data_IF_882109253356
#
_entry.id   IF_882109253356
#
_cell.length_a   1.000
_cell.length_b   1.000
_cell.length_c   1.000
_cell.angle_alpha   90.00
_cell.angle_beta   90.00
_cell.angle_gamma   90.00
#
_symmetry.space_group_name_H-M   'P 1'
#
loop_
_entity.id
_entity.type
_entity.pdbx_description
1 polymer ?
#
# COMPACT_ATOMS: atom_id res chain seq x y z
N UNK A 1 44.94 -4.01 -39.45
CA UNK A 1 45.20 -4.59 -37.47
C UNK A 1 43.41 -5.67 -37.25
N UNK A 2 44.64 -6.68 -36.80
CA UNK A 2 43.33 -7.73 -37.37
C UNK A 2 42.88 -8.09 -35.88
N UNK A 3 41.09 -8.24 -35.91
CA UNK A 3 39.88 -8.68 -35.38
C UNK A 3 40.44 -10.17 -34.88
N UNK A 4 40.38 -10.53 -33.52
CA UNK A 4 40.50 -12.10 -32.95
C UNK A 4 39.11 -11.91 -32.24
N UNK A 5 38.48 -12.76 -32.89
CA UNK A 5 36.99 -13.34 -33.02
C UNK A 5 37.31 -14.81 -31.55
N UNK A 6 36.84 -14.39 -30.44
CA UNK A 6 37.15 -15.77 -29.38
C UNK A 6 35.87 -16.21 -29.18
N UNK A 7 35.96 -18.06 -29.86
CA UNK A 7 34.81 -18.50 -30.11
C UNK A 7 34.91 -19.08 -28.73
N UNK A 8 34.19 -19.27 -28.22
CA UNK A 8 33.46 -19.66 -26.63
C UNK A 8 32.64 -20.92 -26.79
N UNK A 9 33.09 -22.18 -27.18
CA UNK A 9 32.11 -23.35 -26.89
C UNK A 9 31.59 -23.42 -25.64
N UNK A 10 30.22 -23.86 -25.42
CA UNK A 10 29.36 -24.08 -23.88
C UNK A 10 29.74 -25.70 -24.01
N UNK A 11 29.80 -26.06 -22.82
CA UNK A 11 30.13 -27.08 -22.07
C UNK A 11 28.26 -28.17 -21.61
N UNK A 12 28.76 -29.35 -22.81
CA UNK A 12 27.15 -29.85 -22.69
C UNK A 12 27.10 -30.47 -20.74
N UNK A 13 25.81 -30.42 -20.56
CA UNK A 13 25.17 -31.10 -19.47
C UNK A 13 25.40 -32.25 -19.68
N UNK A 14 25.84 -33.06 -18.51
CA UNK A 14 25.47 -34.32 -18.18
C UNK A 14 24.61 -34.80 -16.90
N UNK A 15 23.56 -35.61 -17.59
CA UNK A 15 22.57 -35.60 -16.23
C UNK A 15 22.96 -36.44 -15.07
N UNK A 16 22.93 -36.39 -13.47
CA UNK A 16 23.28 -37.10 -12.47
C UNK A 16 22.11 -38.62 -12.48
N UNK A 17 22.87 -39.54 -12.72
CA UNK A 17 22.08 -40.98 -12.26
C UNK A 17 22.73 -41.30 -11.19
N UNK A 18 21.89 -41.56 -9.74
CA UNK A 18 22.22 -42.61 -8.78
C UNK A 18 23.57 -42.26 -7.78
N UNK A 19 22.97 -41.66 -6.97
CA UNK A 19 23.91 -42.30 -5.66
C UNK A 19 23.31 -42.79 -4.89
N UNK A 20 23.50 -44.24 -4.73
CA UNK A 20 22.89 -45.13 -3.20
C UNK A 20 23.44 -44.11 -1.22
N UNK A 21 22.59 -44.29 -1.35
CA UNK A 21 22.74 -43.49 0.04
C UNK A 21 23.17 -44.99 1.28
N UNK A 22 23.94 -45.47 1.57
CA UNK A 22 24.23 -46.23 2.47
C UNK A 22 24.37 -45.22 4.19
N UNK A 23 23.70 -45.90 4.49
CA UNK A 23 23.68 -45.37 6.39
C UNK A 23 24.96 -46.23 7.06
N UNK A 24 25.78 -46.14 7.57
CA UNK A 24 25.98 -46.19 9.22
C UNK A 24 25.76 -45.63 10.06
N UNK A 25 25.47 -46.52 10.88
CA UNK A 25 24.98 -46.42 12.55
C UNK A 25 26.45 -45.94 13.24
N UNK A 26 26.39 -44.76 14.01
CA UNK A 26 27.24 -44.43 14.78
C UNK A 26 27.39 -44.97 16.24
N UNK A 27 28.73 -45.83 16.80
CA UNK A 27 28.97 -46.35 18.06
C UNK A 27 29.23 -45.28 18.55
N UNK A 28 28.95 -45.58 19.85
CA UNK A 28 29.01 -44.18 20.85
C UNK A 28 30.86 -43.67 21.19
N UNK A 29 31.43 -43.35 20.51
CA UNK A 29 32.69 -42.15 20.43
C UNK A 29 32.96 -41.28 19.50
N UNK A 30 32.38 -40.05 19.52
CA UNK A 30 32.72 -39.08 18.82
C UNK A 30 33.90 -38.88 18.14
N UNK A 31 34.27 -38.99 17.30
CA UNK A 31 34.97 -39.06 16.34
C UNK A 31 34.59 -39.19 14.85
N UNK A 32 34.65 -37.86 14.38
CA UNK A 32 34.71 -38.04 12.89
C UNK A 32 35.64 -38.04 11.98
N UNK A 33 35.86 -39.28 11.11
CA UNK A 33 36.73 -38.97 10.20
C UNK A 33 36.01 -39.05 8.91
N UNK A 34 36.66 -38.12 8.14
CA UNK A 34 36.10 -37.19 6.69
C UNK A 34 37.71 -37.89 6.38
N UNK A 35 37.28 -39.19 5.16
CA UNK A 35 38.27 -39.81 4.35
C UNK A 35 37.75 -39.25 3.08
N UNK A 36 38.69 -38.21 2.15
CA UNK A 36 38.71 -38.01 0.73
C UNK A 36 39.55 -39.30 0.31
N UNK A 37 38.65 -40.01 -0.56
CA UNK A 37 39.56 -41.01 -1.70
C UNK A 37 39.66 -39.96 -3.34
N UNK A 38 40.44 -39.83 -3.04
CA UNK A 38 40.98 -39.60 -4.59
C UNK A 38 42.15 -40.59 -5.27
N UNK A 39 41.14 -41.35 -6.06
CA UNK A 39 42.46 -42.53 -7.05
C UNK A 39 42.51 -41.74 -8.05
N UNK A 40 44.33 -41.28 -7.94
CA UNK A 40 45.19 -41.08 -9.64
C UNK A 40 45.90 -41.66 -9.46
N UNK A 41 46.38 -42.23 -10.54
CA UNK A 41 47.40 -42.67 -11.04
C UNK A 41 48.98 -42.40 -10.50
N UNK A 42 49.19 -43.91 -10.23
CA UNK A 42 50.87 -44.04 -10.18
C UNK A 42 51.92 -43.13 -10.24
N UNK A 43 52.14 -43.12 -8.93
CA UNK A 43 53.35 -42.76 -8.20
C UNK A 43 53.60 -42.80 -6.56
N UNK A 44 55.00 -42.80 -5.98
CA UNK A 44 55.00 -43.87 -4.80
C UNK A 44 54.93 -42.89 -3.77
N UNK A 45 53.87 -43.22 -2.96
CA UNK A 45 54.12 -42.53 -1.57
C UNK A 45 55.04 -42.02 -1.03
N UNK A 46 55.13 -40.90 -0.34
CA UNK A 46 56.13 -40.71 0.58
C UNK A 46 55.02 -40.67 1.85
N UNK A 47 55.50 -41.06 2.82
CA UNK A 47 54.51 -40.76 4.04
C UNK A 47 55.18 -39.64 5.43
N UNK A 48 54.69 -38.51 4.96
CA UNK A 48 55.09 -37.67 5.68
C UNK A 48 53.82 -37.26 6.85
N UNK A 49 55.01 -37.80 7.89
CA UNK A 49 53.94 -37.93 9.26
C UNK A 49 53.71 -36.17 9.70
N UNK A 50 52.45 -35.35 9.29
CA UNK A 50 52.09 -33.90 10.04
C UNK A 50 51.93 -34.68 11.66
N UNK A 51 52.29 -34.53 12.78
CA UNK A 51 51.44 -34.21 13.97
C UNK A 51 50.42 -33.49 14.18
N UNK A 52 49.30 -33.97 14.26
CA UNK A 52 47.76 -33.79 14.57
C UNK A 52 48.12 -32.67 15.55
N UNK A 53 48.31 -31.25 15.46
CA UNK A 53 48.10 -30.27 16.87
C UNK A 53 46.67 -30.01 16.68
N UNK A 54 45.83 -30.69 17.24
CA UNK A 54 44.50 -30.70 17.90
C UNK A 54 44.11 -28.88 18.09
N UNK A 55 43.35 -28.18 17.22
CA UNK A 55 43.13 -26.82 17.21
C UNK A 55 41.71 -27.25 17.72
N UNK A 56 41.31 -26.92 19.12
CA UNK A 56 39.82 -27.08 19.97
C UNK A 56 39.36 -25.51 19.02
N UNK A 57 38.96 -25.43 17.83
CA UNK A 57 38.09 -24.16 17.38
C UNK A 57 36.80 -24.45 19.06
N UNK A 58 36.77 -23.62 19.46
CA UNK A 58 35.54 -23.39 20.50
C UNK A 58 34.31 -22.73 19.16
N UNK A 59 33.59 -23.87 19.33
CA UNK A 59 32.60 -23.71 18.82
C UNK A 59 31.56 -22.43 19.63
N UNK A 60 32.06 -21.01 19.40
CA UNK A 60 30.59 -20.22 20.37
C UNK A 60 29.44 -20.66 19.62
N UNK A 61 28.27 -21.32 20.70
CA UNK A 61 27.25 -20.97 19.94
C UNK A 61 26.90 -19.87 19.22
N UNK A 62 26.92 -19.97 18.00
CA UNK A 62 25.75 -19.23 17.24
C UNK A 62 24.55 -18.56 17.66
N UNK A 63 24.31 -17.47 18.28
CA UNK A 63 23.24 -16.77 19.19
C UNK A 63 22.43 -16.92 18.10
N UNK A 64 21.77 -17.41 18.27
CA UNK A 64 20.50 -17.46 17.33
C UNK A 64 19.79 -16.02 17.44
N UNK A 65 20.10 -15.06 16.29
CA UNK A 65 19.35 -13.61 17.00
C UNK A 65 18.42 -14.25 16.69
N UNK A 66 17.19 -14.12 17.77
CA UNK A 66 15.80 -14.24 17.89
C UNK A 66 15.37 -13.16 16.90
N UNK A 67 14.42 -12.90 15.47
CA UNK A 67 13.32 -11.90 14.73
C UNK A 67 13.13 -11.34 16.29
N UNK A 68 13.06 -10.15 16.03
CA UNK A 68 12.19 -9.10 17.00
C UNK A 68 11.11 -8.71 16.08
N UNK A 69 9.72 -8.38 16.74
CA UNK A 69 8.79 -7.30 16.49
C UNK A 69 9.09 -6.04 16.70
N UNK A 70 9.37 -5.31 15.37
CA UNK A 70 9.36 -3.80 16.02
C UNK A 70 8.09 -3.16 15.57
N UNK A 71 7.58 -2.66 16.69
CA UNK A 71 6.28 -1.60 16.55
C UNK A 71 6.01 -0.55 17.13
N UNK A 72 5.56 0.60 16.76
CA UNK A 72 5.20 1.62 16.71
C UNK A 72 4.34 2.22 17.11
N UNK A 73 4.39 3.05 18.39
CA UNK A 73 3.13 3.63 19.36
C UNK A 73 2.92 4.69 19.26
N UNK A 74 2.17 5.61 19.26
CA UNK A 74 1.43 6.86 19.52
C UNK A 74 1.80 6.59 21.08
N UNK A 75 2.76 7.68 20.90
CA UNK A 75 3.57 8.62 22.51
C UNK A 75 2.52 9.35 22.75
N UNK A 76 2.00 10.57 21.83
CA UNK A 76 1.93 11.82 22.10
C UNK A 76 0.38 12.23 21.02
N UNK A 77 -0.17 12.78 20.92
CA UNK A 77 -0.93 13.61 20.18
C UNK A 77 0.00 14.89 19.59
N UNK A 78 -0.75 15.06 17.95
CA UNK A 78 -0.01 15.96 17.55
C UNK A 78 -0.33 17.14 17.37
N UNK A 79 0.37 18.25 17.70
CA UNK A 79 -0.17 19.39 18.06
C UNK A 79 -0.76 20.49 17.07
N UNK A 80 -0.79 21.13 16.41
CA UNK A 80 -1.57 22.02 15.14
C UNK A 80 -1.05 21.06 14.20
N UNK A 81 -1.82 19.57 14.14
CA UNK A 81 -1.49 19.14 12.74
C UNK A 81 0.03 18.56 12.26
N UNK A 82 0.89 18.98 13.39
CA UNK A 82 2.19 18.66 12.58
C UNK A 82 2.79 17.03 12.64
N UNK A 83 3.56 16.53 12.52
CA UNK A 83 3.61 15.14 12.36
C UNK A 83 5.15 14.61 12.19
N UNK A 84 5.80 14.64 13.08
CA UNK A 84 7.22 14.32 13.21
C UNK A 84 7.88 12.95 14.33
N UNK A 85 8.64 12.73 13.98
CA UNK A 85 9.04 11.85 15.31
C UNK A 85 9.10 11.98 16.82
N UNK A 86 9.19 12.81 17.29
CA UNK A 86 8.43 12.91 18.57
C UNK A 86 7.46 12.72 18.95
N UNK A 87 6.30 12.31 17.96
CA UNK A 87 4.84 11.50 18.13
C UNK A 87 4.95 10.26 18.78
N UNK A 88 6.26 9.58 18.43
CA UNK A 88 5.98 8.25 18.44
C UNK A 88 6.74 7.50 19.08
N UNK A 89 6.97 6.42 19.61
CA UNK A 89 7.75 5.78 20.69
C UNK A 89 7.95 3.85 19.64
N UNK A 90 9.17 3.65 19.15
CA UNK A 90 9.74 2.59 18.61
C UNK A 90 9.89 1.40 19.89
N UNK A 91 9.24 0.71 19.51
CA UNK A 91 9.25 -0.80 20.47
C UNK A 91 9.91 -2.01 20.19
N UNK A 92 10.58 -2.74 20.49
CA UNK A 92 11.15 -3.94 20.50
C UNK A 92 10.83 -4.70 20.78
N UNK A 93 9.79 -6.01 20.54
CA UNK A 93 9.47 -7.00 21.10
C UNK A 93 10.30 -7.94 21.13
N UNK A 94 9.73 -9.54 21.61
CA UNK A 94 9.80 -10.64 21.19
C UNK A 94 8.71 -11.09 19.90
N UNK A 95 9.01 -11.56 18.89
CA UNK A 95 7.51 -11.81 17.62
C UNK A 95 6.79 -12.99 18.83
N UNK A 96 6.01 -12.40 18.82
CA UNK A 96 4.32 -13.09 19.47
C UNK A 96 3.94 -15.09 18.91
N UNK A 97 3.46 -15.41 19.81
CA UNK A 97 3.66 -16.80 19.27
C UNK A 97 1.87 -17.03 18.93
N UNK A 98 1.23 -17.28 17.92
CA UNK A 98 -0.12 -17.74 17.59
C UNK A 98 -0.83 -18.78 18.73
N UNK A 99 -1.83 -18.12 19.18
CA UNK A 99 -2.71 -19.63 19.97
C UNK A 99 -3.49 -20.08 19.23
N UNK A 100 -4.73 -21.16 19.69
CA UNK A 100 -5.92 -21.91 18.87
C UNK A 100 -6.18 -21.19 18.08
N UNK A 101 -6.75 -21.63 16.85
CA UNK A 101 -7.39 -20.23 16.09
C UNK A 101 -6.77 -18.70 15.96
N UNK A 102 -5.97 -18.92 15.70
CA UNK A 102 -4.46 -17.77 15.17
C UNK A 102 -3.52 -18.08 14.78
N UNK A 103 -2.96 -17.11 14.07
CA UNK A 103 -2.05 -16.93 12.64
C UNK A 103 -1.57 -16.07 13.16
N UNK A 104 0.05 -16.34 12.95
CA UNK A 104 0.87 -15.20 12.90
C UNK A 104 1.19 -14.60 11.36
N UNK A 105 1.09 -13.83 11.62
CA UNK A 105 1.60 -12.71 10.27
C UNK A 105 2.89 -11.72 10.26
N UNK A 106 3.78 -11.87 9.32
CA UNK A 106 5.31 -11.04 8.99
C UNK A 106 4.40 -10.30 8.21
N UNK A 107 3.93 -8.70 8.33
CA UNK A 107 3.65 -7.96 7.19
C UNK A 107 4.63 -7.52 6.40
N UNK A 108 4.38 -7.46 4.96
CA UNK A 108 5.50 -7.02 4.49
C UNK A 108 5.19 -6.06 3.73
N UNK A 109 4.21 -5.16 3.42
CA UNK A 109 3.70 -3.51 3.22
C UNK A 109 2.36 -2.87 4.14
N UNK A 110 2.71 -1.92 4.30
CA UNK A 110 1.64 -1.04 4.88
C UNK A 110 1.80 0.47 4.17
N UNK A 111 0.09 0.94 4.53
CA UNK A 111 -0.38 1.25 4.22
C UNK A 111 -0.13 2.69 4.32
N UNK A 112 0.04 4.36 4.17
CA UNK A 112 0.37 5.11 4.56
C UNK A 112 -1.29 6.15 4.01
N UNK A 113 -1.82 6.39 4.55
CA UNK A 113 -3.28 7.43 4.42
C UNK A 113 -3.84 8.76 5.15
N UNK A 114 -4.40 9.58 4.52
CA UNK A 114 -4.17 10.77 4.90
C UNK A 114 -5.29 10.77 6.66
N UNK A 115 -6.26 9.73 6.39
CA UNK A 115 -7.00 9.64 7.44
C UNK A 115 -5.88 9.67 9.26
N UNK A 116 -4.84 8.67 8.98
CA UNK A 116 -4.08 8.36 9.95
C UNK A 116 -3.86 9.51 10.84
N UNK A 117 -3.28 10.95 9.89
CA UNK A 117 -3.65 11.92 10.91
C UNK A 117 -5.04 12.19 12.18
N UNK A 118 -6.13 12.27 11.47
CA UNK A 118 -7.33 12.32 12.43
C UNK A 118 -7.61 11.50 13.23
N UNK A 119 -6.99 10.05 13.15
CA UNK A 119 -6.76 8.70 13.73
C UNK A 119 -5.93 8.80 15.52
N UNK A 120 -4.78 9.93 15.45
CA UNK A 120 -4.06 10.55 16.16
C UNK A 120 -4.37 11.39 17.21
N UNK A 121 -5.43 12.31 16.43
CA UNK A 121 -6.33 13.21 17.41
C UNK A 121 -7.12 13.22 18.51
N UNK A 122 -7.35 13.72 19.17
CA UNK A 122 -8.40 13.63 20.42
C UNK A 122 -9.35 13.30 20.03
N UNK A 123 -10.65 13.62 18.85
CA UNK A 123 -11.70 13.90 18.52
C UNK A 123 -12.36 12.24 18.38
N UNK A 124 -13.20 12.56 19.79
CA UNK A 124 -14.27 11.33 20.11
C UNK A 124 -15.55 11.36 19.51
N UNK A 125 -15.34 12.26 18.10
CA UNK A 125 -16.56 12.82 17.28
C UNK A 125 -16.17 12.02 16.00
N UNK A 126 -15.15 11.24 15.76
CA UNK A 126 -14.49 10.75 14.66
C UNK A 126 -15.51 9.71 14.27
N UNK A 127 -15.87 9.07 13.01
CA UNK A 127 -16.47 8.09 12.62
C UNK A 127 -15.81 6.80 12.82
N UNK A 128 -14.72 6.44 13.86
CA UNK A 128 -13.23 6.06 14.07
C UNK A 128 -13.02 6.18 15.22
N UNK A 129 -12.66 5.31 16.23
CA UNK A 129 -12.41 6.05 17.72
C UNK A 129 -10.32 6.24 17.23
N UNK A 130 -10.00 7.36 18.22
CA UNK A 130 -9.10 7.64 18.29
C UNK A 130 -7.88 6.44 18.45
N UNK A 131 -6.22 6.32 18.22
CA UNK A 131 -5.40 5.67 18.50
C UNK A 131 -5.21 5.87 20.09
N UNK A 132 -5.29 5.12 21.10
CA UNK A 132 -4.80 5.71 22.08
C UNK A 132 -3.74 5.87 22.61
N UNK A 133 -3.05 6.22 23.51
CA UNK A 133 -1.14 7.21 23.91
C UNK A 133 -0.79 5.45 24.62
N UNK A 134 -0.47 5.40 23.47
CA UNK A 134 0.57 4.01 24.18
C UNK A 134 0.00 2.57 23.45
N UNK A 135 -0.72 2.82 22.48
CA UNK A 135 -1.35 1.71 21.66
C UNK A 135 -0.20 2.04 20.11
N UNK A 136 -0.41 0.59 19.44
CA UNK A 136 0.59 0.59 17.97
C UNK A 136 -0.24 1.29 17.23
N UNK A 137 0.45 2.20 16.13
CA UNK A 137 -0.05 3.43 15.15
C UNK A 137 -1.25 2.16 13.93
N UNK A 138 -2.24 2.91 14.02
CA UNK A 138 -3.40 2.52 12.94
C UNK A 138 -3.13 2.15 11.88
N UNK A 139 -2.87 1.23 10.80
CA UNK A 139 -2.54 1.10 9.52
C UNK A 139 -3.35 -0.04 8.77
N UNK A 140 -4.01 0.43 7.34
CA UNK A 140 -3.76 -0.91 6.52
C UNK A 140 -2.69 -1.94 6.42
N UNK A 141 -2.09 -3.24 6.25
CA UNK A 141 -1.21 -3.72 5.53
C UNK A 141 -1.36 -5.08 4.80
N UNK A 142 -0.11 -5.49 4.46
CA UNK A 142 -0.40 -6.59 3.33
C UNK A 142 0.72 -7.86 4.08
N UNK A 143 0.73 -9.08 4.20
CA UNK A 143 1.46 -9.64 4.85
C UNK A 143 1.51 -11.27 4.33
N UNK A 144 2.02 -12.08 4.82
CA UNK A 144 1.81 -13.28 4.86
C UNK A 144 2.22 -14.55 6.00
N UNK A 145 1.18 -15.34 6.09
CA UNK A 145 0.90 -16.14 6.79
C UNK A 145 1.98 -16.87 7.36
N UNK A 146 2.87 -17.09 8.34
CA UNK A 146 4.47 -17.71 8.80
C UNK A 146 3.91 -18.75 9.40
N UNK A 147 2.57 -18.67 10.34
CA UNK A 147 2.28 -19.91 11.30
C UNK A 147 0.85 -19.41 11.38
N UNK A 148 0.33 -21.08 11.24
CA UNK A 148 -1.09 -20.73 11.53
C UNK A 148 -1.81 -22.14 12.18
N UNK A 149 -2.47 -21.98 13.33
CA UNK A 149 -3.59 -22.61 13.65
C UNK A 149 -5.20 -22.36 13.66
N UNK A 150 -5.13 -21.76 12.39
CA UNK A 150 -6.48 -21.15 12.10
C UNK A 150 -7.20 -22.10 11.10
N UNK A 151 -8.29 -22.48 10.69
CA UNK A 151 -8.49 -23.51 9.51
C UNK A 151 -9.14 -22.89 8.36
N UNK A 152 -9.05 -21.73 8.40
CA UNK A 152 -9.48 -20.98 7.06
C UNK A 152 -8.03 -20.26 6.54
N UNK A 153 -6.90 -20.47 7.57
CA UNK A 153 -5.67 -19.32 6.65
C UNK A 153 -4.59 -20.75 6.92
N UNK A 154 -3.21 -20.76 5.65
CA UNK A 154 -2.71 -21.48 5.71
C UNK A 154 -1.51 -20.76 5.83
N UNK A 155 -0.57 -21.41 6.26
CA UNK A 155 1.56 -20.67 6.21
C UNK A 155 1.37 -20.49 4.66
N UNK A 156 2.15 -19.72 4.27
CA UNK A 156 2.64 -18.62 3.09
C UNK A 156 0.88 -18.03 2.38
N UNK A 157 0.03 -18.12 3.03
CA UNK A 157 -1.21 -17.25 2.40
C UNK A 157 -1.12 -15.65 2.46
N UNK A 158 -0.94 -14.86 1.81
CA UNK A 158 -0.85 -13.40 1.68
C UNK A 158 -2.23 -12.67 2.16
N UNK A 159 -2.29 -12.14 3.06
CA UNK A 159 -3.52 -11.63 3.69
C UNK A 159 -3.54 -10.05 3.98
N UNK A 160 -4.61 -9.52 3.56
CA UNK A 160 -5.08 -7.92 3.82
C UNK A 160 -5.94 -7.54 4.98
N UNK A 161 -5.74 -6.37 5.68
CA UNK A 161 -6.21 -6.14 6.63
C UNK A 161 -5.85 -4.91 7.68
N UNK A 162 -6.25 -4.63 8.67
CA UNK A 162 -5.96 -3.81 9.83
C UNK A 162 -4.65 -4.20 10.50
N UNK A 163 -3.31 -3.83 9.91
CA UNK A 163 -2.07 -4.40 10.62
C UNK A 163 -1.38 -3.82 11.99
N UNK A 164 -1.71 -2.35 11.56
CA UNK A 164 -0.92 -1.58 12.33
C UNK A 164 0.58 -1.30 11.83
N UNK A 165 1.29 -0.65 12.46
CA UNK A 165 2.51 -0.19 12.40
C UNK A 165 3.50 -1.18 13.15
N UNK A 166 3.56 -2.37 12.93
CA UNK A 166 4.35 -3.21 13.20
C UNK A 166 4.71 -4.56 12.09
N UNK A 167 5.86 -5.10 11.83
CA UNK A 167 6.41 -5.84 11.89
C UNK A 167 6.16 -7.61 11.71
N UNK A 168 4.70 -7.98 12.93
CA UNK A 168 4.46 -9.14 13.30
C UNK A 168 3.12 -9.42 13.80
N UNK A 169 2.04 -9.79 13.47
CA UNK A 169 0.81 -9.90 13.92
C UNK A 169 0.40 -10.84 14.37
N UNK A 170 -0.46 -11.22 15.53
CA UNK A 170 -1.35 -12.23 16.07
C UNK A 170 -2.44 -11.93 15.49
N UNK A 171 -3.68 -12.60 14.88
CA UNK A 171 -4.85 -12.43 14.54
C UNK A 171 -5.38 -13.60 14.37
N UNK A 172 -7.11 -13.47 15.45
CA UNK A 172 -7.62 -14.87 15.17
C UNK A 172 -8.51 -14.91 13.25
N UNK A 173 -8.24 -14.08 12.48
CA UNK A 173 -8.37 -14.15 11.02
C UNK A 173 -9.75 -12.92 11.40
N UNK A 174 -10.02 -12.65 11.90
CA UNK A 174 -11.15 -11.57 11.93
C UNK A 174 -10.73 -10.02 11.08
N UNK A 175 -11.25 -9.33 10.27
CA UNK A 175 -11.35 -8.37 8.95
C UNK A 175 -9.77 -8.48 8.41
N UNK A 176 -9.07 -9.72 8.34
CA UNK A 176 -8.21 -9.92 7.01
C UNK A 176 -8.68 -10.68 6.78
N UNK A 177 -8.25 -10.38 5.42
CA UNK A 177 -8.41 -11.15 3.90
C UNK A 177 -7.65 -11.73 2.91
N UNK A 178 -7.56 -12.90 2.51
CA UNK A 178 -7.24 -13.58 2.00
C UNK A 178 -6.85 -13.10 0.19
N UNK A 179 -5.68 -12.33 -0.01
CA UNK A 179 -5.14 -11.79 -1.80
C UNK A 179 -5.30 -12.84 -2.47
N UNK A 180 -6.20 -12.78 -3.60
CA UNK A 180 -5.98 -13.79 -4.55
C UNK A 180 -4.76 -14.25 -4.91
N UNK A 181 -4.65 -15.65 -5.93
CA UNK A 181 -3.62 -15.67 -6.33
C UNK A 181 -2.95 -14.69 -7.55
N UNK A 182 -1.94 -14.63 -7.85
CA UNK A 182 -1.78 -13.40 -9.02
C UNK A 182 -1.28 -11.76 -8.49
N UNK A 183 -2.04 -11.33 -7.80
CA UNK A 183 -2.00 -10.63 -6.96
C UNK A 183 -1.39 -10.15 -5.98
N UNK A 184 0.26 -8.75 -6.24
CA UNK A 184 0.77 -8.49 -5.44
C UNK A 184 0.60 -8.08 -4.12
N UNK A 185 1.56 -7.67 -3.30
CA UNK A 185 1.34 -6.83 -2.36
C UNK A 185 1.14 -5.72 -2.46
N UNK A 186 1.49 -4.64 -3.03
CA UNK A 186 1.21 -3.51 -4.54
C UNK A 186 -0.45 -3.08 -4.88
N UNK A 187 -0.53 -4.28 -5.52
CA UNK A 187 -1.70 -4.44 -6.23
C UNK A 187 -2.98 -4.60 -5.29
N UNK A 188 -2.45 -5.34 -4.43
CA UNK A 188 -3.79 -5.42 -2.94
C UNK A 188 -4.02 -4.32 -1.97
N UNK A 189 -2.78 -3.51 -2.08
CA UNK A 189 -3.10 -2.48 -1.15
C UNK A 189 -3.26 -1.35 -2.22
N UNK A 190 -2.97 -0.78 -3.30
CA UNK A 190 -3.41 -0.18 -4.36
C UNK A 190 -4.87 0.12 -4.79
N UNK A 191 -4.99 -0.94 -5.28
CA UNK A 191 -6.67 -1.33 -5.79
C UNK A 191 -7.04 -2.52 -5.43
N UNK A 192 -7.27 -3.09 -4.72
CA UNK A 192 -8.35 -3.69 -3.99
C UNK A 192 -8.01 -3.62 -2.11
N UNK A 193 -7.45 -2.74 -1.71
CA UNK A 193 -7.27 -2.52 -0.59
C UNK A 193 -8.18 -0.99 -0.49
N UNK A 194 -8.37 -0.25 0.38
CA UNK A 194 -9.22 1.39 1.00
C UNK A 194 -9.60 1.77 -0.26
N UNK A 195 -8.35 2.05 -1.06
CA UNK A 195 -8.27 2.80 -2.15
C UNK A 195 -9.29 2.43 -3.01
N UNK A 196 -9.68 1.38 -3.80
CA UNK A 196 -10.32 1.15 -4.29
C UNK A 196 -11.51 1.02 -4.30
N UNK A 197 -11.79 0.19 -3.24
CA UNK A 197 -13.52 0.21 -2.28
C UNK A 197 -13.75 1.59 -1.87
N UNK A 198 -13.14 2.68 -1.46
CA UNK A 198 -13.25 4.08 -1.61
C UNK A 198 -13.82 5.06 -2.92
N UNK A 199 -13.15 3.93 -3.94
CA UNK A 199 -13.40 5.02 -5.26
C UNK A 199 -14.84 3.98 -6.28
N UNK A 200 -14.44 3.11 -5.33
CA UNK A 200 -15.66 2.42 -5.84
C UNK A 200 -17.12 2.73 -5.23
N UNK A 201 -17.40 2.72 -3.79
CA UNK A 201 -18.22 3.17 -2.97
C UNK A 201 -19.00 4.33 -3.65
N UNK A 202 -17.86 5.68 -3.77
CA UNK A 202 -17.98 6.89 -3.72
C UNK A 202 -18.19 6.96 -5.24
N UNK A 203 -17.71 6.69 -6.07
CA UNK A 203 -18.29 6.55 -7.37
C UNK A 203 -19.84 5.89 -7.92
N UNK A 204 -19.49 4.45 -7.73
CA UNK A 204 -20.59 3.83 -8.42
C UNK A 204 -22.10 4.08 -7.69
N UNK A 205 -21.65 4.17 -6.38
CA UNK A 205 -22.64 4.14 -5.33
C UNK A 205 -23.50 5.22 -4.82
N UNK A 206 -22.73 6.36 -4.76
CA UNK A 206 -23.32 7.58 -4.62
C UNK A 206 -23.13 8.43 -5.40
N UNK A 207 -22.05 8.34 -6.76
CA UNK A 207 -21.80 9.40 -7.64
C UNK A 207 -23.02 8.94 -8.55
N UNK A 208 -23.10 7.77 -9.13
CA UNK A 208 -24.27 6.80 -10.05
C UNK A 208 -23.74 7.18 -11.18
N UNK A 209 -22.84 7.54 -11.95
CA UNK A 209 -21.68 7.66 -12.98
C UNK A 209 -23.13 7.36 -14.30
N UNK A 210 -23.11 8.16 -15.75
CA UNK A 210 -24.17 7.89 -16.74
C UNK A 210 -23.11 8.56 -17.77
N UNK A 211 -23.05 7.01 -18.46
CA UNK A 211 -22.22 7.82 -19.69
C UNK A 211 -22.94 8.86 -20.81
N UNK A 212 -21.59 10.03 -20.99
CA UNK A 212 -21.90 11.31 -21.68
C UNK A 212 -21.40 12.45 -20.73
N UNK A 213 -21.68 11.91 -19.17
CA UNK A 213 -21.93 12.93 -17.99
C UNK A 213 -19.82 13.65 -17.95
N UNK A 214 -20.19 14.67 -17.38
CA UNK A 214 -18.20 15.34 -17.05
C UNK A 214 -18.17 15.06 -15.70
N UNK A 215 -17.22 14.13 -15.13
CA UNK A 215 -16.47 14.32 -13.52
C UNK A 215 -15.54 14.91 -13.58
N UNK A 216 -15.31 15.81 -12.79
CA UNK A 216 -13.68 16.73 -11.69
C UNK A 216 -14.10 15.90 -10.62
N UNK A 217 -12.50 15.24 -10.56
CA UNK A 217 -12.52 14.68 -9.43
C UNK A 217 -10.59 15.25 -8.82
N UNK A 218 -10.77 15.71 -7.34
CA UNK A 218 -9.58 16.35 -6.81
C UNK A 218 -8.70 15.58 -6.03
N UNK A 219 -7.07 15.39 -5.80
CA UNK A 219 -6.37 15.09 -5.79
C UNK A 219 -6.33 13.60 -7.04
N UNK A 220 -6.57 13.95 -7.87
CA UNK A 220 -6.76 13.04 -9.39
C UNK A 220 -4.98 11.92 -9.59
N UNK A 221 -4.22 12.65 -8.86
CA UNK A 221 -3.03 11.46 -9.14
C UNK A 221 -2.90 11.05 -7.67
N UNK A 222 -4.03 10.77 -6.84
CA UNK A 222 -3.80 10.09 -5.91
C UNK A 222 -3.93 8.82 -5.94
N UNK A 223 -4.08 8.30 -4.91
CA UNK A 223 -4.43 6.28 -4.74
C UNK A 223 -5.92 6.21 -5.09
N UNK A 224 -7.00 6.86 -4.83
CA UNK A 224 -8.24 7.64 -4.78
C UNK A 224 -8.53 7.69 -6.10
N UNK A 225 -8.16 8.98 -6.43
CA UNK A 225 -8.93 10.25 -7.41
C UNK A 225 -8.45 9.09 -8.48
N UNK A 226 -7.13 8.57 -8.68
CA UNK A 226 -6.40 8.21 -10.03
C UNK A 226 -7.53 7.01 -10.89
N UNK A 227 -7.84 5.85 -9.91
CA UNK A 227 -9.34 4.39 -9.78
C UNK A 227 -10.70 5.49 -9.90
N UNK A 228 -11.08 6.34 -9.62
CA UNK A 228 -12.21 7.14 -9.86
C UNK A 228 -12.10 7.64 -11.16
N UNK A 229 -11.32 8.25 -11.67
CA UNK A 229 -11.09 9.07 -12.88
C UNK A 229 -10.65 7.43 -14.37
N UNK A 230 -10.34 6.82 -13.89
CA UNK A 230 -10.33 5.26 -14.82
C UNK A 230 -11.55 4.52 -14.62
N UNK A 231 -11.69 4.38 -13.67
CA UNK A 231 -13.36 3.92 -14.23
C UNK A 231 -14.29 4.53 -14.68
N UNK A 232 -14.16 6.36 -14.42
CA UNK A 232 -15.35 6.94 -15.00
C UNK A 232 -14.97 7.27 -16.52
N UNK A 233 -14.10 6.83 -16.92
CA UNK A 233 -13.37 7.14 -18.34
C UNK A 233 -13.80 6.01 -19.13
N UNK A 234 -13.80 4.71 -18.09
CA UNK A 234 -14.28 3.29 -18.92
C UNK A 234 -15.70 3.38 -18.88
N UNK A 235 -16.41 4.08 -18.26
CA UNK A 235 -17.81 4.16 -18.03
C UNK A 235 -18.26 5.31 -19.36
N UNK A 236 -17.41 6.04 -20.18
CA UNK A 236 -17.70 6.91 -20.89
C UNK A 236 -17.91 8.50 -20.58
N UNK A 237 -17.30 8.86 -19.25
CA UNK A 237 -17.80 9.76 -18.94
C UNK A 237 -16.57 10.68 -19.45
N UNK A 238 -16.64 12.44 -19.94
CA UNK A 238 -15.33 13.43 -19.38
C UNK A 238 -14.82 13.30 -18.03
N UNK A 239 -13.58 13.59 -18.00
CA UNK A 239 -12.91 13.04 -16.79
C UNK A 239 -12.05 14.32 -16.50
N UNK A 240 -11.64 15.07 -16.13
CA UNK A 240 -11.41 16.61 -15.72
C UNK A 240 -10.50 16.21 -14.12
N UNK A 241 -9.31 15.90 -14.39
CA UNK A 241 -8.43 16.06 -13.25
C UNK A 241 -7.81 17.02 -12.06
N UNK A 242 -8.02 17.71 -10.93
CA UNK A 242 -7.37 18.45 -10.13
C UNK A 242 -5.71 17.97 -9.51
N UNK A 243 -4.70 18.54 -9.62
CA UNK A 243 -3.69 18.11 -9.16
C UNK A 243 -3.04 18.97 -8.97
N UNK A 244 -1.72 19.14 -7.90
CA UNK A 244 -0.50 20.23 -7.73
C UNK A 244 0.44 20.36 -8.55
N UNK A 245 0.75 19.72 -9.48
CA UNK A 245 1.95 19.60 -10.22
C UNK A 245 1.40 19.63 -11.67
N UNK A 246 2.30 19.78 -12.39
CA UNK A 246 2.50 19.62 -14.28
C UNK A 246 2.88 17.98 -14.40
N UNK A 247 4.09 17.58 -13.20
CA UNK A 247 4.21 16.05 -13.87
C UNK A 247 3.37 15.36 -13.57
N UNK A 248 1.84 15.35 -12.43
CA UNK A 248 1.09 14.40 -12.03
C UNK A 248 -0.30 15.07 -13.33
N UNK A 249 -0.37 16.13 -13.79
CA UNK A 249 -1.30 16.69 -15.15
C UNK A 249 -0.77 15.75 -16.30
N UNK A 250 0.66 15.97 -16.55
CA UNK A 250 0.88 14.79 -17.76
C UNK A 250 0.31 13.48 -17.49
N UNK A 251 0.98 12.84 -16.12
CA UNK A 251 0.67 11.56 -15.68
C UNK A 251 -1.37 11.09 -15.88
N UNK A 252 -1.80 11.64 -15.78
CA UNK A 252 -3.22 11.28 -15.40
C UNK A 252 -3.84 11.64 -16.93
N UNK A 253 -3.36 12.59 -17.74
CA UNK A 253 -3.55 12.83 -19.12
C UNK A 253 -3.09 11.73 -20.21
N UNK A 254 -2.18 12.13 -20.20
CA UNK A 254 -1.33 10.83 -20.78
C UNK A 254 -1.51 9.15 -20.74
N UNK A 255 -1.51 8.60 -19.80
CA UNK A 255 -1.46 7.79 -18.93
C UNK A 255 -2.62 6.93 -18.64
N UNK A 256 -3.39 7.87 -18.14
CA UNK A 256 -5.23 7.30 -17.36
C UNK A 256 -5.70 7.43 -17.99
N UNK A 257 -5.68 8.33 -19.54
CA UNK A 257 -6.73 9.14 -20.18
C UNK A 257 -7.69 9.97 -20.07
N UNK A 258 -7.32 10.91 -18.69
CA UNK A 258 -8.52 11.95 -18.98
C UNK A 258 -8.15 13.09 -19.61
N UNK A 259 -9.58 13.03 -19.67
CA UNK A 259 -9.76 14.56 -20.98
C UNK A 259 -8.99 15.85 -20.56
N UNK A 260 -8.89 16.00 -19.55
CA UNK A 260 -8.15 17.23 -19.40
C UNK A 260 -7.42 17.30 -17.87
N UNK A 261 -6.52 18.37 -17.50
CA UNK A 261 -6.14 18.59 -16.04
C UNK A 261 -6.10 19.95 -16.07
N UNK A 262 -6.10 20.04 -14.91
CA UNK A 262 -5.70 21.71 -13.88
C UNK A 262 -4.52 21.35 -12.69
N UNK A 263 -3.74 22.22 -13.02
CA UNK A 263 -2.63 21.98 -11.67
C UNK A 263 -3.01 23.47 -10.98
N UNK A 264 -3.71 23.45 -10.01
CA UNK A 264 -4.29 24.14 -8.82
C UNK A 264 -3.35 25.22 -8.22
N UNK A 265 -2.15 25.18 -8.32
CA UNK A 265 -0.77 25.35 -7.85
C UNK A 265 -0.37 26.98 -9.36
N UNK A 266 -0.86 26.63 -10.43
CA UNK A 266 -0.35 27.29 -11.27
C UNK A 266 -1.30 28.02 -12.35
N UNK A 267 -2.05 27.26 -12.19
CA UNK A 267 -3.52 27.77 -13.64
C UNK A 267 -5.08 28.26 -13.12
N UNK A 268 -4.37 29.62 -13.64
CA UNK A 268 -6.47 29.75 -13.31
C UNK A 268 -7.65 29.12 -13.05
N UNK A 269 -7.97 28.94 -11.95
CA UNK A 269 -8.64 27.61 -11.81
C UNK A 269 -9.99 27.46 -12.48
N UNK A 270 -10.70 28.54 -12.43
CA UNK A 270 -11.68 28.98 -12.46
C UNK A 270 -11.86 29.41 -14.21
N UNK A 271 -11.16 29.68 -14.68
CA UNK A 271 -10.92 30.23 -16.41
C UNK A 271 -10.72 28.45 -16.82
N UNK A 272 -9.79 27.65 -16.28
CA UNK A 272 -9.32 26.67 -16.88
C UNK A 272 -10.80 25.48 -16.82
N UNK A 273 -11.39 26.15 -15.27
CA UNK A 273 -12.42 24.52 -15.36
C UNK A 273 -13.53 25.03 -15.89
N UNK A 274 -13.69 26.39 -16.83
CA UNK A 274 -14.66 26.74 -17.13
C UNK A 274 -14.46 25.84 -18.86
N UNK A 275 -13.34 26.28 -19.38
CA UNK A 275 -12.54 25.73 -20.77
C UNK A 275 -13.06 24.51 -20.49
N UNK A 276 -12.89 23.34 -20.00
CA UNK A 276 -12.65 22.26 -19.78
C UNK A 276 -14.23 21.54 -19.15
N UNK A 277 -15.16 22.15 -19.05
CA UNK A 277 -16.23 21.76 -18.61
C UNK A 277 -17.21 22.51 -19.38
N UNK A 278 -17.10 22.59 -20.26
CA UNK A 278 -18.25 23.54 -21.45
C UNK A 278 -19.82 22.97 -20.99
N UNK A 279 -20.58 21.85 -20.68
CA UNK A 279 -21.16 21.23 -20.41
C UNK A 279 -22.00 21.08 -18.83
N UNK A 280 -20.76 21.57 -17.84
CA UNK A 280 -20.82 21.94 -16.54
C UNK A 280 -20.32 20.86 -16.14
N UNK A 281 -20.66 20.76 -14.55
CA UNK A 281 -19.64 19.21 -13.81
C UNK A 281 -20.90 18.58 -13.51
N UNK A 282 -21.28 17.19 -13.94
CA UNK A 282 -22.29 16.66 -13.31
C UNK A 282 -21.75 15.38 -11.96
N UNK A 283 -20.69 15.37 -11.65
CA UNK A 283 -20.15 14.52 -11.26
C UNK A 283 -19.01 15.65 -10.13
N UNK A 284 -18.73 15.81 -8.84
CA UNK A 284 -17.39 16.09 -8.11
C UNK A 284 -16.95 15.19 -7.29
N UNK A 285 -16.34 14.66 -7.82
CA UNK A 285 -15.76 13.27 -6.61
C UNK A 285 -14.11 14.45 -5.80
N UNK A 286 -14.64 14.84 -4.63
CA UNK A 286 -14.18 15.78 -3.95
C UNK A 286 -13.41 15.14 -2.72
N UNK A 287 -11.64 15.04 -2.74
CA UNK A 287 -10.72 14.62 -1.79
C UNK A 287 -9.86 15.71 -0.93
N UNK A 288 -10.38 17.13 -1.71
CA UNK A 288 -9.51 18.07 -1.09
C UNK A 288 -9.76 19.34 -0.09
N UNK A 289 -10.83 19.53 -0.49
CA UNK A 289 -11.22 21.61 0.00
C UNK A 289 -10.76 22.28 -0.29
N UNK A 290 -11.04 22.90 0.60
CA UNK A 290 -10.91 24.42 0.22
C UNK A 290 -11.08 25.28 -0.84
N UNK A 291 -10.59 26.18 -1.86
CA UNK A 291 -10.65 27.35 -2.85
C UNK A 291 -11.01 26.03 -3.51
N UNK A 292 -10.63 25.23 -4.27
CA UNK A 292 -10.80 24.28 -5.00
C UNK A 292 -13.00 23.86 -5.45
N UNK A 293 -12.80 23.67 -4.15
CA UNK A 293 -14.38 23.42 -4.03
C UNK A 293 -15.70 24.18 -3.79
N UNK A 294 -14.82 25.77 -4.02
CA UNK A 294 -15.62 26.78 -4.28
C UNK A 294 -16.06 26.80 -5.63
N UNK A 295 -15.16 27.19 -6.10
CA UNK A 295 -14.73 26.78 -7.74
C UNK A 295 -15.58 26.09 -8.30
N UNK A 296 -15.78 24.23 -7.70
CA UNK A 296 -16.34 23.62 -8.69
C UNK A 296 -17.95 23.14 -8.56
N UNK A 297 -17.95 23.80 -7.28
CA UNK A 297 -19.41 23.61 -6.86
C UNK A 297 -20.56 24.41 -7.17
N UNK A 298 -19.67 26.06 -7.91
CA UNK A 298 -20.15 27.15 -8.37
C UNK A 298 -20.81 26.29 -9.97
N UNK A 299 -19.38 25.68 -10.57
CA UNK A 299 -19.42 25.05 -12.02
C UNK A 299 -20.62 23.72 -11.80
N UNK A 300 -21.17 23.06 -11.20
CA UNK A 300 -21.75 22.04 -11.06
C UNK A 300 -23.18 22.54 -12.01
N UNK A 301 -23.60 21.24 -12.87
CA UNK A 301 -24.46 21.19 -13.71
C UNK A 301 -25.95 20.95 -13.02
N UNK A 302 -27.19 20.99 -13.50
CA UNK A 302 -28.03 20.74 -13.17
C UNK A 302 -28.46 19.12 -12.53
N UNK A 303 -29.16 18.84 -11.11
CA UNK A 303 -29.06 17.38 -10.85
C UNK A 303 -27.58 16.74 -10.51
N UNK A 304 -26.63 17.87 -10.32
CA UNK A 304 -25.02 17.23 -10.23
C UNK A 304 -24.55 16.98 -8.67
N UNK A 305 -23.86 15.86 -8.45
CA UNK A 305 -23.68 15.03 -7.07
C UNK A 305 -22.39 15.06 -6.78
N UNK A 306 -21.97 15.68 -5.60
CA UNK A 306 -21.14 15.88 -4.93
C UNK A 306 -20.87 14.92 -3.97
N UNK A 307 -19.33 14.03 -4.40
CA UNK A 307 -18.92 13.11 -3.59
C UNK A 307 -18.00 13.58 -2.72
N UNK A 308 -18.29 13.68 -1.52
CA UNK A 308 -17.36 14.20 -0.56
C UNK A 308 -16.66 12.93 0.05
N UNK A 309 -15.43 12.57 -0.61
CA UNK A 309 -14.75 11.25 0.72
C UNK A 309 -13.69 12.09 0.97
N UNK A 310 -12.73 13.12 0.91
CA UNK A 310 -11.90 13.98 2.08
C UNK A 310 -11.41 15.41 1.97
N UNK A 311 -11.02 15.77 2.70
CA UNK A 311 -11.01 17.72 2.81
C UNK A 311 -9.37 18.16 3.22
N UNK A 312 -8.72 16.58 2.62
CA UNK A 312 -6.91 17.12 2.70
C UNK A 312 -6.02 18.59 2.61
N UNK A 313 -6.95 19.33 2.32
CA UNK A 313 -6.33 20.61 2.57
C UNK A 313 -6.59 21.22 4.08
N UNK A 314 -7.88 21.04 4.74
CA UNK A 314 -8.44 21.09 6.20
C UNK A 314 -7.62 20.48 7.16
N UNK A 315 -7.12 19.37 6.71
CA UNK A 315 -6.76 18.08 7.90
C UNK A 315 -5.55 18.85 8.69
N UNK A 316 -4.73 19.88 8.08
CA UNK A 316 -4.00 20.39 9.31
C UNK A 316 -4.18 21.79 9.23
N UNK A 317 -5.21 22.49 8.74
CA UNK A 317 -5.60 23.50 9.34
C UNK A 317 -6.31 24.38 10.38
N UNK A 318 -5.24 25.51 10.59
CA UNK A 318 -5.73 26.14 12.20
C UNK A 318 -7.56 26.09 12.21
N UNK A 319 -7.82 26.59 11.05
CA UNK A 319 -9.35 26.97 10.72
C UNK A 319 -9.82 26.03 9.62
N UNK A 320 -11.00 25.93 9.61
CA UNK A 320 -11.65 25.09 8.22
C UNK A 320 -12.17 25.80 7.41
N UNK A 321 -11.37 26.20 5.91
CA UNK A 321 -11.66 26.71 4.95
C UNK A 321 -13.22 26.84 4.70
N UNK A 322 -13.80 28.03 4.69
CA UNK A 322 -14.62 28.71 4.62
C UNK A 322 -15.58 28.06 3.50
N UNK A 323 -16.85 27.37 3.65
CA UNK A 323 -17.73 26.44 2.59
C UNK A 323 -18.15 27.19 1.69
N UNK A 324 -18.43 26.32 0.26
CA UNK A 324 -18.84 27.15 -0.66
C UNK A 324 -20.29 28.09 -0.55
N UNK A 325 -20.74 28.98 -1.55
CA UNK A 325 -21.92 29.36 -1.37
C UNK A 325 -23.03 28.23 -1.32
N UNK A 326 -23.91 28.07 -0.72
CA UNK A 326 -25.20 27.09 -1.39
C UNK A 326 -26.20 27.37 -2.41
N UNK A 327 -26.52 28.91 -2.46
CA UNK A 327 -27.37 29.37 -2.92
C UNK A 327 -27.12 28.52 -4.06
N UNK A 328 -26.13 28.30 -5.41
CA UNK A 328 -25.89 27.71 -6.64
C UNK A 328 -26.95 26.21 -6.19
N UNK A 329 -26.88 25.47 -5.02
CA UNK A 329 -27.28 24.10 -4.94
C UNK A 329 -29.01 24.21 -5.01
N UNK A 330 -29.65 25.00 -4.84
CA UNK A 330 -31.08 25.52 -4.90
C UNK A 330 -31.54 25.60 -5.96
N UNK A 331 -30.31 26.39 -6.80
CA UNK A 331 -31.22 26.67 -8.25
C UNK A 331 -30.73 25.15 -9.65
N UNK A 332 -29.93 24.26 -8.90
CA UNK A 332 -29.64 23.51 -9.63
C UNK A 332 -30.24 22.15 -8.86
N UNK A 333 -30.27 22.46 -7.78
CA UNK A 333 -30.81 20.84 -7.40
C UNK A 333 -29.64 20.12 -6.96
N UNK A 334 -28.54 20.45 -6.76
CA UNK A 334 -27.35 19.86 -6.56
C UNK A 334 -27.66 18.87 -5.36
N UNK A 335 -27.06 17.12 -5.13
CA UNK A 335 -26.87 16.53 -4.03
C UNK A 335 -25.92 16.30 -3.40
N UNK A 336 -25.08 16.88 -2.28
CA UNK A 336 -24.20 16.73 -1.58
C UNK A 336 -23.82 15.49 -0.47
N UNK A 337 -23.11 14.47 -0.30
CA UNK A 337 -23.27 13.43 0.03
C UNK A 337 -21.76 12.92 0.85
N UNK A 338 -21.30 13.12 2.25
CA UNK A 338 -20.20 12.23 2.40
C UNK A 338 -20.47 11.00 3.09
N UNK A 339 -19.18 10.15 3.19
CA UNK A 339 -19.55 8.76 3.28
C UNK A 339 -18.03 8.59 3.78
N UNK A 340 -17.78 7.26 5.12
CA UNK A 340 -16.71 6.75 5.44
C UNK A 340 -16.65 5.41 5.09
N UNK A 341 -15.26 4.58 4.91
CA UNK A 341 -15.50 3.37 4.63
C UNK A 341 -15.76 2.65 5.45
N UNK A 342 -15.27 2.55 6.87
CA UNK A 342 -16.15 1.95 8.16
C UNK A 342 -17.21 1.10 7.96
N UNK A 343 -18.20 2.23 7.23
CA UNK A 343 -19.43 1.97 7.38
C UNK A 343 -20.15 0.61 6.34
N UNK A 344 -19.31 0.90 5.19
CA UNK A 344 -19.30 0.29 4.04
C UNK A 344 -18.52 -1.28 3.70
N UNK A 345 -17.40 -1.38 5.44
CA UNK A 345 -16.39 -2.63 4.76
C UNK A 345 -17.08 -3.84 4.69
N UNK A 346 -18.10 -3.73 5.46
CA UNK A 346 -19.23 -5.31 5.63
C UNK A 346 -19.47 -5.80 3.59
N UNK A 347 -19.52 -4.50 2.88
CA UNK A 347 -19.82 -4.59 1.56
C UNK A 347 -18.52 -5.01 0.50
N UNK A 348 -17.05 -4.80 1.28
CA UNK A 348 -16.37 -5.35 0.39
C UNK A 348 -16.07 -6.22 -0.38
N UNK A 349 -16.56 -7.17 -0.31
CA UNK A 349 -16.76 -8.40 -1.63
C UNK A 349 -17.71 -7.85 -2.91
N UNK A 350 -18.85 -7.26 -2.61
CA UNK A 350 -19.14 -6.53 -3.47
C UNK A 350 -18.54 -5.31 -4.35
N UNK A 351 -18.02 -4.31 -3.44
CA UNK A 351 -17.19 -3.43 -4.22
C UNK A 351 -15.86 -3.93 -5.13
N UNK A 352 -15.46 -4.90 -4.89
CA UNK A 352 -14.69 -5.89 -5.26
C UNK A 352 -15.08 -6.05 -6.56
N UNK A 353 -15.83 -7.11 -6.52
CA UNK A 353 -16.81 -7.70 -7.65
C UNK A 353 -16.97 -6.72 -8.02
N UNK A 354 -17.71 -5.15 -7.96
CA UNK A 354 -17.80 -3.97 -8.56
C UNK A 354 -16.30 -3.47 -9.98
N UNK A 355 -15.34 -3.52 -9.17
CA UNK A 355 -14.17 -3.17 -9.53
C UNK A 355 -13.23 -4.04 -10.24
N UNK A 356 -13.69 -5.45 -10.37
CA UNK A 356 -12.64 -6.28 -10.62
C UNK A 356 -12.74 -6.72 -12.48
N UNK A 357 -13.77 -6.12 -12.96
CA UNK A 357 -13.92 -5.99 -14.37
C UNK A 357 -13.61 -4.91 -15.10
N UNK A 358 -12.93 -4.09 -14.28
CA UNK A 358 -11.91 -2.65 -14.85
C UNK A 358 -10.74 -3.29 -14.68
N UNK A 359 -10.25 -4.25 -13.58
CA UNK A 359 -8.63 -4.53 -13.37
C UNK A 359 -8.57 -5.48 -14.62
N UNK A 360 -9.93 -6.24 -14.39
CA UNK A 360 -8.99 -7.59 -16.00
C UNK A 360 -9.26 -7.39 -16.76
N UNK A 361 -9.53 -6.14 -17.31
CA UNK A 361 -9.31 -5.56 -18.80
C UNK A 361 -8.46 -4.04 -19.05
N UNK A 362 -7.62 -4.58 -18.11
CA UNK A 362 -6.70 -3.54 -18.01
C UNK A 362 -6.58 -1.82 -17.95
N UNK A 363 -7.60 -1.74 -17.36
CA UNK A 363 -8.51 -0.20 -17.14
C UNK A 363 -8.10 0.93 -15.99
N UNK A 364 -7.51 -0.38 -14.99
CA UNK A 364 -7.22 0.40 -14.08
C UNK A 364 -5.21 0.30 -13.95
N UNK A 365 -4.84 1.63 -14.07
CA UNK A 365 -3.35 1.72 -13.15
C UNK A 365 -3.32 2.17 -12.05
N UNK A 366 -2.13 1.93 -11.63
CA UNK A 366 -1.48 2.65 -10.47
C UNK A 366 -0.18 3.26 -10.23
N UNK A 367 0.09 4.07 -9.62
CA UNK A 367 1.35 4.26 -9.15
C UNK A 367 1.62 4.36 -7.37
N UNK A 368 2.62 3.41 -7.12
CA UNK A 368 3.38 3.57 -5.98
C UNK A 368 4.03 4.19 -4.92
N UNK A 369 4.25 4.87 -4.05
CA UNK A 369 5.42 5.25 -3.91
C UNK A 369 5.92 4.65 -2.69
N UNK A 370 7.04 3.85 -2.86
CA UNK A 370 7.21 2.91 -1.66
C UNK A 370 8.69 3.48 -1.10
N UNK A 371 8.44 3.43 0.28
CA UNK A 371 9.39 3.86 1.60
C UNK A 371 10.03 2.88 1.99
N UNK A 372 11.12 2.39 2.01
CA UNK A 372 11.75 1.43 2.95
C UNK A 372 11.83 1.51 4.52
N UNK A 373 11.45 0.82 5.47
CA UNK A 373 11.60 0.44 6.67
C UNK A 373 10.65 0.72 7.29
N UNK A 374 10.22 0.20 8.35
CA UNK A 374 9.20 0.59 9.12
C UNK A 374 9.15 2.08 9.73
N UNK A 375 10.29 2.31 10.18
CA UNK A 375 10.34 3.95 10.71
C UNK A 375 10.19 4.91 9.68
N UNK A 376 10.37 4.73 8.46
CA UNK A 376 10.29 5.99 7.81
C UNK A 376 8.97 6.39 7.54
N UNK A 377 7.89 5.81 8.14
CA UNK A 377 6.64 5.82 8.44
C UNK A 377 6.18 7.09 9.47
N UNK A 378 7.11 6.85 10.43
CA UNK A 378 6.82 8.43 11.11
C UNK A 378 6.92 9.82 10.22
N UNK A 379 7.85 9.97 9.12
CA UNK A 379 7.89 11.59 8.71
C UNK A 379 7.45 11.12 7.28
N UNK A 380 7.16 9.86 6.60
CA UNK A 380 6.23 9.48 5.57
C UNK A 380 5.35 10.39 5.63
N UNK A 381 4.43 10.08 6.21
CA UNK A 381 3.19 10.43 6.40
C UNK A 381 2.55 11.77 6.37
N UNK A 382 3.96 13.21 6.26
CA UNK A 382 4.43 14.26 5.55
C UNK A 382 4.08 14.41 4.02
N UNK A 383 4.86 13.04 3.65
CA UNK A 383 4.47 13.44 2.24
C UNK A 383 3.20 13.42 1.39
N UNK A 384 2.13 12.92 2.09
CA UNK A 384 0.77 13.35 1.38
C UNK A 384 0.16 14.79 1.73
N UNK A 385 0.60 15.27 3.17
CA UNK A 385 0.28 16.64 2.90
C UNK A 385 0.95 17.82 2.66
N UNK A 386 2.09 17.50 1.97
CA UNK A 386 2.88 18.27 0.92
C UNK A 386 2.58 18.26 -0.50
N UNK A 387 1.61 16.80 -0.30
CA UNK A 387 1.51 16.64 -2.06
C UNK A 387 2.62 16.23 -2.94
N UNK A 388 3.90 15.24 -2.34
CA UNK A 388 5.28 14.54 -2.91
C UNK A 388 5.00 13.63 -3.02
N UNK A 389 3.83 12.52 -2.97
CA UNK A 389 3.82 11.55 -2.93
C UNK A 389 3.51 11.47 -4.50
N UNK A 390 3.83 10.36 -5.15
CA UNK A 390 3.55 9.93 -6.93
C UNK A 390 2.42 8.39 -6.23
N UNK A 391 1.15 8.82 -6.28
CA UNK A 391 0.66 7.96 -6.69
C UNK A 391 0.19 7.08 -4.85
N UNK A 392 -0.28 6.24 -4.98
CA UNK A 392 -0.25 5.12 -3.41
C UNK A 392 1.20 5.49 -2.81
N UNK A 393 0.83 5.63 -1.39
CA UNK A 393 2.23 5.99 -0.70
C UNK A 393 2.26 4.55 0.26
N UNK A 394 3.34 3.63 0.30
CA UNK A 394 3.50 2.66 1.01
C UNK A 394 4.54 2.16 1.65
N UNK A 395 4.97 1.74 2.65
CA UNK A 395 5.76 1.41 3.56
C UNK A 395 6.19 0.09 3.36
N UNK A 396 7.38 -0.26 2.50
CA UNK A 396 7.49 -1.68 2.24
C UNK A 396 8.86 -2.15 4.25
N UNK A 397 8.58 -3.04 4.88
CA UNK A 397 9.34 -3.78 5.86
C UNK A 397 10.34 -4.74 5.93
#
# INVERSE_FOLDING_TARGET
MPVVNLCITRPRLVSPSTVEHTLFTAGRSGLLFIGFAALICGYPLILVCCAATAVRMAIQPMETIMAKNTEILLKQRPEDGKIGEHLFEVVERDVPQPGDNEILVKQTHMSLDPAILGWMTADEESYIPPVELGDVMRSSGVGKVITSNHPDFAEGDLVMGMMGWREYLVSDGKGLNKVQDGIDEETALCVFGLPGLTATQGLMNIGKPQSGETLVVTGAAGSVGSIVGQIAKADGLRVIGVVGSDEKADWITNELGFDGAINYKKDDLAQKLESLTPDRVNIYFENTGGEIQKHVVNRMAEHGRVVVCGMIADYQADEPSPGPNWLPLIKKRVMIQGFAMPDHLHKASELVGQLAPYVQKGQIQYRSHVIEGLTSAMEGLNLLFEGKNKGKLLVKL
#
